data_IF_997348506179
#
_entry.id   IF_997348506179
#
_cell.length_a   1.000
_cell.length_b   1.000
_cell.length_c   1.000
_cell.angle_alpha   90.00
_cell.angle_beta   90.00
_cell.angle_gamma   90.00
#
_symmetry.space_group_name_H-M   'P 1'
#
loop_
_entity.id
_entity.type
_entity.pdbx_description
1 polymer ?
#
# COMPACT_ATOMS: atom_id res chain seq x y z
N UNK A 1 -33.74 -48.55 -38.06
CA UNK A 1 -32.68 -48.43 -38.57
C UNK A 1 -32.06 -46.83 -38.99
N UNK A 2 -31.26 -46.16 -38.22
CA UNK A 2 -31.08 -44.95 -38.10
C UNK A 2 -29.50 -45.04 -38.67
N UNK A 3 -29.24 -44.46 -39.62
CA UNK A 3 -28.26 -44.21 -40.66
C UNK A 3 -27.15 -43.33 -40.12
N UNK A 4 -26.15 -43.42 -39.54
CA UNK A 4 -24.74 -42.56 -39.12
C UNK A 4 -24.20 -41.91 -40.27
N UNK A 5 -24.09 -40.65 -40.43
CA UNK A 5 -23.73 -39.69 -41.88
C UNK A 5 -21.94 -39.74 -40.73
N UNK A 6 -21.17 -40.23 -41.67
CA UNK A 6 -19.83 -39.58 -40.90
C UNK A 6 -19.37 -38.56 -41.79
N UNK A 7 -18.83 -37.19 -41.54
CA UNK A 7 -18.28 -36.61 -42.34
C UNK A 7 -17.05 -36.54 -42.74
N UNK A 8 -16.86 -36.42 -43.27
CA UNK A 8 -15.27 -36.09 -44.11
C UNK A 8 -14.20 -35.39 -43.74
N UNK A 9 -12.77 -35.50 -43.20
CA UNK A 9 -12.11 -35.01 -42.04
C UNK A 9 -11.34 -34.32 -43.52
N UNK A 10 -11.20 -33.15 -44.07
CA UNK A 10 -10.04 -32.34 -44.59
C UNK A 10 -8.44 -32.34 -44.01
N UNK A 11 -7.55 -33.11 -44.75
CA UNK A 11 -6.32 -32.99 -44.40
C UNK A 11 -5.82 -31.81 -45.17
N UNK A 12 -5.22 -30.37 -44.36
CA UNK A 12 -4.18 -29.65 -44.66
C UNK A 12 -3.32 -29.88 -44.62
N UNK A 13 -2.45 -29.95 -45.55
CA UNK A 13 -0.99 -30.11 -45.70
C UNK A 13 -0.36 -28.53 -45.81
N UNK A 14 0.77 -28.55 -44.92
CA UNK A 14 1.47 -26.95 -44.60
C UNK A 14 2.82 -27.53 -45.38
N UNK A 15 3.08 -26.66 -46.13
CA UNK A 15 4.15 -26.78 -47.26
C UNK A 15 5.74 -26.33 -46.14
N UNK A 16 6.59 -27.25 -46.03
CA UNK A 16 8.22 -27.18 -45.26
C UNK A 16 8.66 -25.75 -46.23
N UNK A 17 8.67 -24.76 -45.99
CA UNK A 17 9.89 -23.76 -46.50
C UNK A 17 11.03 -23.75 -45.50
N UNK A 18 11.82 -24.60 -45.99
CA UNK A 18 13.62 -24.06 -45.83
C UNK A 18 14.07 -23.46 -46.14
N UNK A 19 14.27 -22.48 -45.32
CA UNK A 19 15.21 -20.99 -46.00
C UNK A 19 16.35 -20.87 -44.96
N UNK A 20 17.37 -20.99 -45.67
CA UNK A 20 18.69 -21.04 -45.89
C UNK A 20 19.03 -19.80 -45.65
N UNK A 21 19.35 -18.58 -44.98
CA UNK A 21 19.50 -17.47 -44.08
C UNK A 21 21.02 -17.33 -43.52
N UNK A 22 21.81 -17.78 -44.05
CA UNK A 22 23.34 -17.66 -43.92
C UNK A 22 23.57 -15.83 -44.22
N UNK A 23 23.59 -14.90 -43.35
CA UNK A 23 24.23 -13.34 -43.62
C UNK A 23 25.51 -13.45 -43.09
N UNK A 24 26.27 -12.89 -43.61
CA UNK A 24 27.76 -13.01 -43.29
C UNK A 24 27.87 -11.33 -42.67
N UNK A 25 27.97 -11.16 -41.53
CA UNK A 25 27.97 -9.83 -41.38
C UNK A 25 29.84 -9.13 -40.88
N UNK A 26 29.92 -9.10 -42.14
CA UNK A 26 31.66 -8.62 -42.22
C UNK A 26 32.13 -7.45 -40.97
N UNK A 27 32.40 -7.68 -40.16
CA UNK A 27 32.88 -6.31 -38.44
C UNK A 27 34.17 -6.07 -39.60
N UNK A 28 34.11 -4.78 -39.34
CA UNK A 28 35.62 -3.83 -39.62
C UNK A 28 36.83 -4.40 -38.57
N UNK A 29 37.69 -4.54 -39.13
CA UNK A 29 39.23 -4.98 -37.80
C UNK A 29 39.37 -3.15 -37.47
N UNK A 30 39.05 -3.39 -36.48
CA UNK A 30 39.81 -1.90 -35.88
C UNK A 30 40.83 -2.26 -35.10
N UNK A 31 42.52 -1.79 -35.53
CA UNK A 31 43.32 -1.51 -35.03
C UNK A 31 43.64 -1.06 -33.48
N UNK A 32 44.54 -1.72 -32.62
CA UNK A 32 44.64 -1.54 -31.43
C UNK A 32 45.21 -0.78 -31.19
N UNK A 33 45.28 0.45 -29.66
CA UNK A 33 46.46 1.33 -29.75
C UNK A 33 47.93 0.81 -29.49
N UNK A 34 48.91 1.18 -30.08
CA UNK A 34 49.99 0.67 -29.57
C UNK A 34 50.57 1.78 -28.51
N UNK A 35 50.68 1.67 -26.96
CA UNK A 35 52.27 2.75 -26.48
C UNK A 35 52.84 2.71 -25.28
N UNK A 36 53.67 1.96 -25.56
CA UNK A 36 54.31 1.28 -24.35
C UNK A 36 54.52 3.00 -23.40
N UNK A 37 54.99 2.65 -22.13
CA UNK A 37 55.16 3.48 -20.81
C UNK A 37 55.99 3.88 -21.05
N UNK A 38 56.55 5.26 -20.80
CA UNK A 38 57.91 5.32 -20.15
C UNK A 38 58.06 5.89 -18.26
N UNK A 39 59.12 5.85 -17.50
CA UNK A 39 58.93 5.68 -16.53
C UNK A 39 59.39 6.76 -15.45
N UNK A 40 59.09 7.00 -14.16
CA UNK A 40 58.55 7.39 -12.84
C UNK A 40 60.55 8.61 -13.32
N UNK A 41 60.04 9.88 -12.75
CA UNK A 41 61.30 9.76 -11.13
C UNK A 41 60.86 10.26 -10.09
N UNK A 42 61.26 9.99 -8.96
CA UNK A 42 60.74 11.15 -7.37
C UNK A 42 61.38 12.39 -7.61
N UNK A 43 60.29 13.09 -6.88
CA UNK A 43 60.79 14.17 -6.05
C UNK A 43 59.57 14.83 -4.92
N UNK A 44 60.32 15.25 -4.24
CA UNK A 44 59.34 15.81 -3.34
C UNK A 44 59.37 17.72 -3.46
N UNK A 45 58.30 18.70 -3.08
CA UNK A 45 58.26 20.08 -1.81
C UNK A 45 57.32 20.84 -2.14
N UNK A 46 56.59 20.72 -1.32
CA UNK A 46 56.40 22.48 -0.69
C UNK A 46 55.03 23.29 -1.35
N UNK A 47 54.05 23.42 -1.22
CA UNK A 47 53.49 24.61 -1.28
C UNK A 47 52.89 25.75 -2.05
N UNK A 48 51.55 26.08 -1.92
CA UNK A 48 51.29 27.69 -1.85
C UNK A 48 50.01 27.94 -3.18
N UNK A 49 49.10 28.32 -3.18
CA UNK A 49 48.74 29.09 -3.94
C UNK A 49 47.62 29.01 -5.18
N UNK A 50 46.66 29.81 -4.94
CA UNK A 50 45.29 30.16 -5.63
C UNK A 50 45.40 30.15 -7.34
N UNK A 51 44.17 29.17 -8.11
CA UNK A 51 43.47 29.88 -9.03
C UNK A 51 41.99 29.84 -9.10
N UNK A 52 41.18 30.89 -9.07
CA UNK A 52 40.30 31.31 -10.08
C UNK A 52 39.88 30.92 -10.85
N UNK A 53 39.13 30.22 -11.50
CA UNK A 53 38.37 29.83 -12.44
C UNK A 53 36.63 30.27 -12.40
N UNK A 54 36.45 31.24 -13.18
CA UNK A 54 34.82 31.66 -13.67
C UNK A 54 34.69 31.02 -14.95
N UNK A 55 33.63 30.13 -14.97
CA UNK A 55 32.63 30.33 -16.04
C UNK A 55 30.89 29.68 -15.83
N UNK A 56 30.13 30.93 -16.21
CA UNK A 56 28.98 31.10 -16.42
C UNK A 56 28.35 30.44 -17.70
N UNK A 57 27.65 29.64 -17.89
CA UNK A 57 26.52 29.15 -18.07
C UNK A 57 25.36 29.44 -18.05
N UNK A 58 25.56 30.38 -19.51
CA UNK A 58 23.79 31.40 -19.41
C UNK A 58 22.98 30.09 -19.67
N UNK A 59 21.60 30.38 -19.00
CA UNK A 59 20.12 30.05 -19.34
C UNK A 59 19.63 31.20 -19.86
N UNK A 60 18.43 30.65 -21.16
CA UNK A 60 18.16 31.02 -21.96
C UNK A 60 16.28 31.61 -22.01
N UNK A 61 16.67 32.77 -21.99
CA UNK A 61 14.88 33.51 -21.56
C UNK A 61 13.84 33.27 -22.61
N UNK A 62 13.12 31.94 -22.15
CA UNK A 62 11.99 32.00 -22.64
C UNK A 62 10.79 32.81 -22.20
N UNK A 63 10.34 34.08 -23.08
CA UNK A 63 9.66 35.03 -22.95
C UNK A 63 7.89 34.70 -23.04
N UNK A 64 7.27 34.23 -22.08
CA UNK A 64 5.80 34.13 -22.28
C UNK A 64 4.75 34.90 -22.13
N UNK A 65 4.74 36.45 -22.77
CA UNK A 65 3.27 37.10 -22.57
C UNK A 65 2.28 37.09 -21.41
N UNK A 66 1.72 38.14 -21.06
CA UNK A 66 1.49 38.36 -20.24
C UNK A 66 -0.11 38.63 -20.51
N UNK A 67 -1.38 37.77 -19.46
CA UNK A 67 -2.56 38.11 -19.93
C UNK A 67 -2.67 38.98 -18.88
N UNK A 68 -2.74 40.60 -18.22
CA UNK A 68 -2.65 41.14 -17.19
C UNK A 68 -4.73 41.04 -17.40
N UNK A 69 -5.28 40.47 -16.64
CA UNK A 69 -7.31 40.86 -16.36
C UNK A 69 -6.72 41.65 -14.91
N UNK A 70 -7.07 43.23 -14.82
CA UNK A 70 -7.88 43.30 -13.71
C UNK A 70 -8.97 42.80 -13.53
N UNK A 71 -9.57 43.29 -12.45
CA UNK A 71 -10.65 43.05 -11.86
C UNK A 71 -10.59 43.20 -10.36
N UNK A 72 -10.50 44.73 -9.73
CA UNK A 72 -11.00 45.12 -8.50
C UNK A 72 -12.52 45.07 -7.94
N UNK A 73 -12.32 44.54 -7.35
CA UNK A 73 -12.49 45.22 -6.05
C UNK A 73 -13.63 44.48 -4.53
N UNK A 74 -13.08 44.88 -3.19
CA UNK A 74 -13.60 45.45 -2.54
C UNK A 74 -15.14 44.02 -2.18
N UNK A 75 -14.65 43.02 -1.53
CA UNK A 75 -15.56 42.43 0.15
C UNK A 75 -15.05 42.61 1.62
N UNK A 76 -16.01 43.41 1.93
CA UNK A 76 -16.28 43.58 3.20
C UNK A 76 -16.43 42.32 4.37
N UNK A 77 -15.57 42.40 5.35
CA UNK A 77 -15.77 41.64 6.21
C UNK A 77 -17.01 40.89 6.62
N UNK A 78 -17.55 39.96 6.13
CA UNK A 78 -18.46 39.13 6.34
C UNK A 78 -17.74 37.75 6.72
N UNK A 79 -17.59 37.93 8.79
CA UNK A 79 -16.99 36.85 9.30
C UNK A 79 -18.15 35.39 8.97
N UNK A 80 -17.54 34.64 7.91
CA UNK A 80 -18.76 33.52 7.72
C UNK A 80 -18.17 33.12 8.90
N UNK A 81 -18.92 32.00 9.27
CA UNK A 81 -19.46 31.11 10.43
C UNK A 81 -18.66 30.17 9.58
N UNK A 82 -17.52 29.86 8.83
CA UNK A 82 -17.15 28.46 7.75
C UNK A 82 -16.93 27.50 9.34
N UNK A 83 -17.63 26.04 8.26
CA UNK A 83 -17.82 24.72 8.62
C UNK A 83 -17.03 24.83 10.36
N UNK A 84 -17.57 24.65 11.55
CA UNK A 84 -16.57 24.41 12.20
C UNK A 84 -16.52 22.91 12.25
N UNK A 85 -15.33 22.88 11.85
CA UNK A 85 -14.99 21.15 11.96
C UNK A 85 -15.23 21.02 13.36
N UNK A 86 -16.22 20.02 13.52
CA UNK A 86 -16.25 18.90 14.62
C UNK A 86 -15.39 19.50 15.56
N UNK A 87 -15.12 20.07 16.55
CA UNK A 87 -14.22 19.88 17.68
C UNK A 87 -13.98 18.66 17.77
N UNK A 88 -12.46 18.50 17.23
CA UNK A 88 -12.04 16.80 17.60
C UNK A 88 -12.43 16.42 18.80
N UNK A 89 -12.75 15.56 19.18
CA UNK A 89 -12.92 14.45 20.36
C UNK A 89 -11.92 14.90 21.27
N UNK A 90 -10.60 15.08 20.83
CA UNK A 90 -9.26 15.20 21.25
C UNK A 90 -9.47 17.16 21.83
N UNK A 91 -9.83 18.04 21.60
CA UNK A 91 -10.05 19.42 21.35
C UNK A 91 -10.94 19.53 22.65
N UNK A 92 -12.09 18.46 22.71
CA UNK A 92 -12.79 18.87 24.01
C UNK A 92 -11.99 18.23 24.91
N UNK A 93 -11.30 17.06 25.30
CA UNK A 93 -10.58 16.53 26.40
C UNK A 93 -9.63 17.73 26.86
N UNK A 94 -8.76 18.44 26.03
CA UNK A 94 -8.20 19.60 26.32
C UNK A 94 -8.84 20.71 27.31
N UNK A 95 -10.10 21.18 26.47
CA UNK A 95 -11.27 21.87 27.46
C UNK A 95 -11.51 21.67 28.38
N UNK A 96 -11.99 20.57 29.05
CA UNK A 96 -12.27 19.05 29.69
C UNK A 96 -11.65 19.82 30.83
N UNK A 97 -10.07 19.44 30.86
CA UNK A 97 -8.63 19.85 31.72
C UNK A 97 -8.59 21.00 31.73
N UNK A 98 -9.41 22.52 31.14
CA UNK A 98 -9.20 23.75 31.41
C UNK A 98 -7.89 24.34 30.87
N UNK A 99 -7.40 23.53 29.90
CA UNK A 99 -5.99 23.61 29.30
C UNK A 99 -6.36 24.76 27.93
N UNK A 100 -5.47 25.92 27.62
CA UNK A 100 -6.15 26.84 26.24
C UNK A 100 -5.07 26.21 25.67
N UNK A 101 -5.43 25.39 24.55
CA UNK A 101 -4.47 24.76 23.85
C UNK A 101 -4.32 25.75 22.34
N UNK A 102 -4.54 26.90 22.50
CA UNK A 102 -3.90 28.14 21.96
C UNK A 102 -2.72 28.70 22.45
N UNK A 103 -2.55 28.45 23.85
CA UNK A 103 -1.21 29.03 24.28
C UNK A 103 0.07 28.45 24.13
N UNK A 104 -0.49 26.93 23.55
CA UNK A 104 0.90 25.98 23.57
C UNK A 104 2.04 26.72 22.60
N UNK A 105 3.27 26.77 23.09
CA UNK A 105 4.46 26.94 21.98
C UNK A 105 4.78 25.74 20.78
N UNK A 106 5.46 26.21 20.03
CA UNK A 106 5.38 25.47 18.97
C UNK A 106 6.92 24.30 18.94
N UNK A 107 7.19 24.78 20.82
CA UNK A 107 8.23 23.55 21.38
C UNK A 107 7.78 22.58 21.86
N UNK A 108 6.42 22.74 22.99
CA UNK A 108 5.96 22.21 23.56
C UNK A 108 4.85 21.31 22.53
N UNK A 109 4.18 21.55 21.37
CA UNK A 109 3.59 21.34 20.71
C UNK A 109 4.97 19.81 19.63
N UNK A 110 5.55 20.31 19.68
CA UNK A 110 7.00 18.85 19.19
C UNK A 110 7.03 17.83 20.49
N UNK A 111 7.12 18.18 21.48
CA UNK A 111 7.16 17.51 22.90
C UNK A 111 5.96 16.15 22.75
N UNK A 112 4.61 16.91 22.30
CA UNK A 112 3.48 16.44 22.67
C UNK A 112 3.18 15.35 21.49
N UNK A 113 3.70 15.68 20.57
CA UNK A 113 3.86 14.75 19.12
C UNK A 113 5.03 13.75 19.13
N UNK A 114 5.88 13.84 20.13
CA UNK A 114 7.16 13.10 20.09
C UNK A 114 6.47 11.96 21.47
N UNK A 115 5.45 12.37 22.51
CA UNK A 115 4.87 11.58 23.41
C UNK A 115 3.95 10.51 23.11
N UNK A 116 3.02 11.15 21.74
CA UNK A 116 2.32 10.31 21.29
C UNK A 116 2.53 9.39 20.70
N UNK A 117 3.79 10.07 19.24
CA UNK A 117 4.20 9.16 18.77
C UNK A 117 5.08 7.76 19.28
N UNK A 118 5.70 8.19 20.87
CA UNK A 118 6.45 6.71 21.07
C UNK A 118 5.69 5.65 22.03
N UNK A 119 3.98 6.30 22.43
CA UNK A 119 3.11 5.47 22.58
C UNK A 119 2.79 4.77 21.30
N UNK A 120 2.17 4.83 20.51
CA UNK A 120 1.45 4.68 18.90
C UNK A 120 2.43 4.10 18.49
N UNK A 121 4.08 4.17 18.47
CA UNK A 121 5.11 3.34 17.77
C UNK A 121 4.84 3.44 16.50
N UNK A 122 4.08 4.76 15.74
CA UNK A 122 3.88 4.95 14.37
C UNK A 122 3.62 6.97 14.33
N UNK A 123 3.81 8.03 13.47
CA UNK A 123 3.57 8.91 13.56
C UNK A 123 1.86 9.13 13.80
N UNK A 124 1.32 10.30 15.17
CA UNK A 124 -0.04 10.70 15.22
C UNK A 124 -0.72 10.95 13.98
N UNK A 125 -1.74 10.28 13.72
CA UNK A 125 -2.92 10.37 13.07
C UNK A 125 -3.66 12.13 12.70
N UNK A 126 -3.70 12.47 11.37
CA UNK A 126 -4.34 13.44 11.77
C UNK A 126 -5.93 13.26 12.09
N UNK A 127 -5.84 14.67 13.20
CA UNK A 127 -6.85 14.68 13.84
C UNK A 127 -6.64 14.24 15.50
N UNK A 128 -5.69 13.69 15.44
CA UNK A 128 -5.09 13.49 16.63
C UNK A 128 -4.77 14.42 17.82
N UNK A 129 -5.07 14.28 18.79
CA UNK A 129 -4.27 15.43 20.27
C UNK A 129 -2.98 16.14 19.58
N UNK A 130 -2.38 15.53 19.20
CA UNK A 130 -0.68 15.95 18.83
C UNK A 130 -1.17 16.92 17.64
N UNK A 131 -1.48 16.49 16.46
CA UNK A 131 -1.77 16.85 15.04
C UNK A 131 -2.08 18.43 15.13
N UNK A 132 -3.49 18.29 16.18
CA UNK A 132 -4.14 19.41 16.63
C UNK A 132 -3.29 20.83 16.71
N UNK A 133 -2.80 20.20 18.18
CA UNK A 133 -1.79 21.01 19.07
C UNK A 133 -0.81 21.88 17.85
N UNK A 134 -0.09 21.19 17.45
CA UNK A 134 1.03 21.46 16.06
C UNK A 134 0.32 22.67 15.30
N UNK A 135 -0.95 21.89 14.54
CA UNK A 135 -1.59 22.39 13.71
C UNK A 135 -2.23 24.46 14.58
N UNK A 136 -2.16 24.54 15.73
CA UNK A 136 -2.83 25.38 16.43
C UNK A 136 -1.14 26.20 16.49
N UNK A 137 0.06 25.41 17.67
CA UNK A 137 1.03 26.38 17.60
C UNK A 137 2.03 26.81 16.28
N UNK A 138 1.52 26.07 15.03
CA UNK A 138 1.97 26.65 13.93
C UNK A 138 1.52 28.48 13.99
N UNK A 139 0.00 28.43 14.62
CA UNK A 139 -0.22 29.67 13.72
C UNK A 139 0.10 30.92 14.98
N UNK A 140 1.12 30.18 16.04
CA UNK A 140 1.65 31.33 17.08
C UNK A 140 3.04 30.54 17.75
N UNK A 141 3.84 30.91 17.11
CA UNK A 141 4.94 29.80 17.15
C UNK A 141 5.62 29.87 18.72
N UNK A 142 5.72 31.11 19.10
CA UNK A 142 6.31 31.67 20.29
C UNK A 142 5.18 31.22 21.67
N UNK A 143 4.07 30.80 21.02
CA UNK A 143 2.92 30.68 22.58
C UNK A 143 2.38 31.99 22.68
N UNK A 144 1.12 31.82 23.48
CA UNK A 144 0.50 33.49 24.58
C UNK A 144 1.91 33.98 24.91
N UNK A 145 1.83 35.20 25.08
CA UNK A 145 3.15 35.31 26.60
C UNK A 145 2.25 35.78 27.73
N UNK A 146 2.40 35.07 28.31
CA UNK A 146 1.84 35.16 30.16
C UNK A 146 1.14 33.70 30.33
N UNK A 147 0.94 32.91 29.62
CA UNK A 147 0.04 31.74 29.86
C UNK A 147 0.68 30.94 30.72
N UNK A 148 1.01 30.36 31.66
CA UNK A 148 1.74 29.19 32.47
C UNK A 148 0.68 27.99 31.63
N UNK A 149 1.35 27.04 31.14
CA UNK A 149 0.79 25.86 30.50
C UNK A 149 1.72 24.35 31.45
N UNK A 150 1.05 23.84 32.26
CA UNK A 150 0.81 22.37 32.81
C UNK A 150 1.55 21.68 31.52
N UNK A 151 2.39 21.31 31.29
CA UNK A 151 3.24 20.43 30.45
C UNK A 151 2.56 19.12 30.70
N UNK A 152 2.92 18.93 32.08
CA UNK A 152 2.54 17.25 32.61
C UNK A 152 1.33 17.01 31.88
N UNK A 153 -0.01 17.74 32.37
CA UNK A 153 -1.27 17.61 31.41
C UNK A 153 -1.25 17.70 30.29
N UNK A 154 -0.61 18.00 29.67
CA UNK A 154 -0.50 18.01 28.06
C UNK A 154 -0.25 16.52 27.24
N UNK A 155 0.96 16.13 28.40
CA UNK A 155 1.43 14.96 28.15
C UNK A 155 0.50 13.72 28.22
N UNK A 156 0.20 13.80 29.93
CA UNK A 156 -1.14 12.92 30.18
C UNK A 156 -2.41 12.87 29.03
N UNK A 157 -2.55 13.83 28.60
CA UNK A 157 -3.85 13.82 27.91
C UNK A 157 -3.65 13.59 26.81
N UNK A 158 -2.13 13.47 25.76
CA UNK A 158 -1.49 13.04 24.95
C UNK A 158 -1.57 11.60 24.82
N UNK A 159 -1.04 10.92 26.23
CA UNK A 159 -1.08 9.39 26.56
C UNK A 159 -2.63 8.86 26.46
N UNK A 160 -3.51 9.50 26.75
CA UNK A 160 -4.64 9.25 26.70
C UNK A 160 -5.57 8.95 25.32
N UNK A 161 -5.27 10.01 24.21
CA UNK A 161 -5.54 9.90 22.86
C UNK A 161 -4.71 9.18 21.87
N UNK A 162 -3.62 8.73 22.61
CA UNK A 162 -2.78 7.61 22.01
C UNK A 162 -3.52 5.95 22.25
N UNK A 163 -3.54 5.86 23.37
CA UNK A 163 -4.91 4.80 23.84
C UNK A 163 -6.01 4.57 23.33
N UNK A 164 -6.57 5.86 23.06
CA UNK A 164 -8.09 5.90 22.05
C UNK A 164 -7.59 5.63 21.06
N UNK A 165 -6.67 5.68 19.98
CA UNK A 165 -6.38 5.44 19.08
C UNK A 165 -6.15 4.24 18.94
N UNK A 166 -5.04 3.46 19.92
CA UNK A 166 -5.06 2.00 19.82
C UNK A 166 -6.11 1.26 19.75
N UNK A 167 -7.27 1.83 20.72
CA UNK A 167 -8.62 0.72 20.62
C UNK A 167 -8.80 1.31 19.50
N UNK A 168 -9.73 2.21 19.44
CA UNK A 168 -10.82 2.41 17.49
C UNK A 168 -9.77 1.65 16.89
N UNK A 169 -8.57 1.26 16.85
CA UNK A 169 -7.73 0.86 15.59
C UNK A 169 -7.87 -0.66 15.93
N UNK A 170 -8.19 -1.17 17.23
CA UNK A 170 -7.93 -2.50 17.51
C UNK A 170 -9.36 -3.26 17.14
N UNK A 171 -10.83 -2.05 17.69
CA UNK A 171 -12.10 -2.52 17.15
C UNK A 171 -12.46 -2.00 15.34
N UNK A 172 -11.28 -0.76 14.79
CA UNK A 172 -11.87 -1.14 13.45
C UNK A 172 -11.44 -2.35 12.31
N UNK A 173 -10.26 -2.65 13.05
CA UNK A 173 -9.39 -3.52 11.64
C UNK A 173 -10.52 -4.83 12.09
N UNK A 174 -11.43 -5.13 12.44
CA UNK A 174 -12.49 -6.27 12.79
C UNK A 174 -12.90 -7.36 11.42
N UNK A 175 -12.44 -7.05 10.32
CA UNK A 175 -12.55 -7.78 9.31
C UNK A 175 -11.66 -8.73 8.98
N UNK A 176 -10.10 -9.04 9.67
CA UNK A 176 -9.57 -9.94 9.47
C UNK A 176 -8.64 -10.11 10.65
N UNK A 177 -9.20 -11.06 11.51
CA UNK A 177 -8.94 -11.25 12.68
C UNK A 177 -7.75 -12.65 12.73
N UNK A 178 -7.57 -13.65 11.68
CA UNK A 178 -6.98 -14.67 12.06
C UNK A 178 -5.92 -14.93 11.43
N UNK A 179 -5.12 -13.66 11.12
CA UNK A 179 -3.50 -13.13 10.54
C UNK A 179 -2.92 -12.59 11.55
N UNK A 180 -2.99 -12.87 12.83
CA UNK A 180 -1.77 -12.74 13.91
C UNK A 180 -1.00 -13.45 14.05
N UNK A 181 0.61 -13.55 13.21
CA UNK A 181 2.02 -13.80 14.11
C UNK A 181 2.57 -13.09 15.54
N UNK A 182 2.15 -14.29 16.45
CA UNK A 182 2.78 -13.93 17.72
C UNK A 182 3.88 -13.12 17.85
N UNK A 183 3.92 -11.75 19.23
CA UNK A 183 4.96 -10.75 19.15
C UNK A 183 6.29 -10.98 19.61
N UNK A 184 7.04 -11.39 18.49
CA UNK A 184 8.49 -11.30 19.14
C UNK A 184 8.82 -9.76 18.94
N UNK A 185 9.61 -9.10 19.88
CA UNK A 185 10.24 -7.71 20.12
C UNK A 185 11.29 -7.62 19.13
N UNK A 186 11.50 -7.13 18.33
CA UNK A 186 12.26 -6.49 17.67
C UNK A 186 12.40 -5.46 17.12
N UNK A 187 13.64 -4.13 17.30
CA UNK A 187 14.01 -3.06 17.31
C UNK A 187 14.55 -2.41 15.81
N UNK A 188 14.01 -1.19 15.82
CA UNK A 188 14.52 -0.15 14.58
C UNK A 188 13.74 0.43 13.45
N UNK A 189 12.73 1.23 13.78
CA UNK A 189 12.16 1.94 12.71
C UNK A 189 12.90 2.50 11.64
N UNK A 190 12.54 2.25 10.39
CA UNK A 190 12.29 3.35 9.16
C UNK A 190 11.13 3.13 8.28
N UNK A 191 10.11 3.29 7.81
CA UNK A 191 8.81 2.84 6.79
C UNK A 191 8.37 3.98 6.80
N UNK A 192 8.86 4.36 5.51
CA UNK A 192 8.58 4.89 4.20
C UNK A 192 7.96 4.32 3.54
N UNK A 193 6.78 4.29 3.11
CA UNK A 193 5.50 4.06 2.39
C UNK A 193 5.91 2.50 1.53
N UNK A 194 5.87 1.54 2.42
CA UNK A 194 6.01 0.28 1.23
C UNK A 194 4.57 0.15 0.64
N UNK A 195 4.60 -0.35 -0.03
CA UNK A 195 3.10 -0.57 -1.22
C UNK A 195 2.53 -2.05 -0.71
N UNK A 196 1.42 -2.15 -0.36
CA UNK A 196 0.58 -3.33 0.32
C UNK A 196 2.11 -4.69 0.19
N UNK A 197 2.47 -5.14 1.29
CA UNK A 197 3.21 -6.38 1.36
C UNK A 197 2.62 -7.56 0.40
N UNK A 198 2.42 -7.91 -0.75
CA UNK A 198 2.41 -9.52 -1.86
C UNK A 198 3.41 -10.26 -0.36
N UNK A 199 2.68 -11.08 0.36
CA UNK A 199 3.05 -11.80 0.78
C UNK A 199 4.50 -12.57 0.21
N UNK A 200 5.60 -12.00 -0.01
CA UNK A 200 6.67 -12.91 0.10
C UNK A 200 6.55 -13.87 1.30
N UNK A 201 6.75 -15.08 1.09
CA UNK A 201 7.24 -16.41 2.13
C UNK A 201 8.80 -15.46 2.67
N UNK A 202 9.00 -15.57 3.73
CA UNK A 202 10.47 -15.29 4.24
C UNK A 202 11.60 -15.85 3.87
N UNK A 203 12.05 -15.24 2.91
CA UNK A 203 13.39 -15.56 2.32
C UNK A 203 14.04 -16.32 3.17
N UNK A 204 15.02 -17.28 2.78
CA UNK A 204 15.86 -18.35 3.33
C UNK A 204 17.05 -17.51 4.35
N UNK A 205 16.25 -17.07 5.30
CA UNK A 205 17.67 -17.15 6.00
C UNK A 205 18.63 -15.54 6.16
N UNK A 206 18.74 -14.92 5.29
CA UNK A 206 19.54 -13.92 5.00
C UNK A 206 19.10 -12.74 5.31
N UNK A 207 19.78 -12.08 6.60
CA UNK A 207 19.33 -10.70 6.96
C UNK A 207 19.68 -9.38 5.82
N UNK A 208 18.45 -8.82 5.00
CA UNK A 208 19.00 -8.02 4.14
C UNK A 208 19.38 -6.63 4.83
N UNK A 209 18.84 -6.72 6.39
CA UNK A 209 19.50 -5.44 7.11
C UNK A 209 20.73 -5.13 6.95
N UNK A 210 21.62 -6.39 6.95
CA UNK A 210 23.23 -6.11 7.25
C UNK A 210 24.33 -6.87 6.08
N UNK A 211 23.26 -6.91 5.10
CA UNK A 211 24.10 -7.36 3.64
C UNK A 211 24.87 -5.88 2.87
N UNK A 212 26.38 -6.54 3.02
CA UNK A 212 27.41 -5.21 2.05
C UNK A 212 26.96 -5.02 0.82
N UNK A 213 27.49 -4.01 0.14
CA UNK A 213 27.26 -2.93 -1.18
C UNK A 213 27.87 -3.97 -2.09
N UNK A 214 28.87 -4.92 -1.78
CA UNK A 214 29.46 -5.87 -2.69
C UNK A 214 28.80 -6.99 -2.85
N UNK A 215 28.14 -7.43 -1.86
CA UNK A 215 27.00 -8.44 -1.94
C UNK A 215 25.95 -8.13 -2.51
N UNK A 216 25.51 -7.00 -2.03
CA UNK A 216 23.65 -6.78 -3.12
C UNK A 216 24.17 -6.81 -4.25
N UNK A 217 25.18 -6.42 -5.19
CA UNK A 217 25.55 -6.03 -6.57
C UNK A 217 26.00 -7.36 -7.12
N UNK A 218 26.23 -8.34 -6.09
CA UNK A 218 26.77 -9.87 -6.47
C UNK A 218 25.44 -10.27 -6.88
N UNK A 219 24.53 -10.13 -5.69
CA UNK A 219 23.05 -10.97 -5.50
C UNK A 219 22.30 -10.28 -6.98
N UNK A 220 22.51 -9.16 -7.19
CA UNK A 220 21.82 -8.39 -8.26
C UNK A 220 21.98 -8.77 -9.61
N UNK A 221 23.69 -9.05 -9.90
CA UNK A 221 24.10 -9.79 -11.10
C UNK A 221 23.45 -11.04 -11.18
N UNK A 222 23.43 -12.10 -10.42
CA UNK A 222 23.13 -13.23 -10.13
C UNK A 222 21.86 -12.84 -10.72
N UNK A 223 20.88 -12.60 -10.46
CA UNK A 223 19.32 -12.27 -10.16
C UNK A 223 19.07 -11.71 -11.82
N UNK A 224 19.94 -10.69 -11.97
CA UNK A 224 19.40 -10.60 -13.38
C UNK A 224 19.96 -11.36 -14.51
N UNK A 225 21.27 -12.14 -14.45
CA UNK A 225 21.56 -13.20 -15.29
C UNK A 225 20.39 -14.37 -15.30
N UNK A 226 19.16 -14.76 -14.29
CA UNK A 226 18.69 -15.45 -13.92
C UNK A 226 17.24 -15.25 -14.58
N UNK A 227 16.80 -13.84 -14.40
CA UNK A 227 15.95 -12.93 -15.22
C UNK A 227 15.50 -13.06 -16.66
N UNK A 228 16.97 -12.52 -17.09
CA UNK A 228 17.52 -12.58 -18.40
C UNK A 228 17.33 -10.79 -18.44
N UNK A 229 16.64 -10.19 -17.44
CA UNK A 229 16.37 -8.39 -16.99
C UNK A 229 16.80 -8.24 -15.97
N UNK A 230 16.62 -6.64 -15.87
CA UNK A 230 16.85 -5.87 -14.48
C UNK A 230 15.89 -6.39 -13.75
N UNK A 231 16.37 -6.99 -12.64
CA UNK A 231 15.34 -7.15 -11.18
C UNK A 231 14.19 -5.88 -11.19
N UNK A 232 13.10 -6.70 -11.04
CA UNK A 232 11.96 -5.82 -10.61
C UNK A 232 12.15 -4.97 -9.10
N UNK A 233 11.51 -3.70 -9.02
CA UNK A 233 11.29 -3.25 -7.99
C UNK A 233 10.85 -4.17 -6.87
N UNK A 234 11.47 -4.42 -5.78
CA UNK A 234 10.49 -5.38 -4.35
C UNK A 234 11.23 -6.66 -4.26
N UNK A 235 11.98 -7.14 -6.12
CA UNK A 235 12.85 -8.41 -5.74
C UNK A 235 13.93 -8.29 -4.69
N UNK A 236 14.32 -9.67 -4.50
CA UNK A 236 15.30 -9.89 -3.45
C UNK A 236 16.65 -8.99 -3.60
N UNK A 237 17.11 -8.44 -4.97
CA UNK A 237 18.34 -8.11 -5.23
C UNK A 237 17.86 -6.24 -4.85
N UNK A 238 17.01 -6.07 -5.09
CA UNK A 238 16.54 -4.60 -5.48
C UNK A 238 16.45 -4.52 -3.49
N UNK A 239 16.28 -5.58 -3.10
CA UNK A 239 15.62 -5.08 -1.65
C UNK A 239 17.32 -4.76 -1.10
N UNK A 240 17.84 -5.67 -1.33
CA UNK A 240 19.15 -5.75 -0.37
C UNK A 240 20.04 -4.52 -1.18
N UNK A 241 19.52 -4.21 -2.27
CA UNK A 241 20.42 -2.88 -2.95
C UNK A 241 20.01 -1.71 -1.77
N UNK A 242 18.56 -1.89 -1.55
CA UNK A 242 18.19 -0.43 -0.35
C UNK A 242 18.62 -0.33 0.70
N UNK A 243 18.90 -1.83 1.05
CA UNK A 243 19.39 -2.04 2.46
C UNK A 243 20.87 -1.83 2.63
N UNK A 244 21.41 -1.89 1.37
CA UNK A 244 22.96 -2.07 1.45
C UNK A 244 23.29 0.05 0.88
N UNK A 245 22.71 0.57 0.42
CA UNK A 245 22.38 2.11 0.31
C UNK A 245 22.43 2.32 1.57
N UNK A 246 21.93 1.89 2.75
CA UNK A 246 21.48 2.82 4.03
C UNK A 246 22.72 1.46 5.18
N UNK A 247 23.78 1.43 4.68
CA UNK A 247 24.58 0.68 5.41
C UNK A 247 25.69 -0.35 4.43
N UNK A 248 26.61 0.26 3.84
CA UNK A 248 27.99 0.16 2.55
C UNK A 248 28.24 -0.79 2.88
N UNK A 249 29.10 -0.62 4.10
CA UNK A 249 29.92 -1.51 4.75
C UNK A 249 29.61 -2.95 5.12
N UNK A 250 28.26 -3.09 5.33
CA UNK A 250 27.21 -4.47 5.70
C UNK A 250 27.80 -4.59 7.76
N UNK A 251 27.65 -5.17 7.91
CA UNK A 251 28.22 -6.33 9.17
C UNK A 251 29.68 -7.17 9.44
N UNK A 252 29.70 -6.38 8.24
CA UNK A 252 31.20 -7.34 7.83
C UNK A 252 30.97 -9.06 7.51
N UNK A 253 29.84 -9.08 7.55
CA UNK A 253 29.38 -10.97 7.33
C UNK A 253 29.38 -10.94 5.63
N UNK A 254 30.16 -11.17 5.26
CA UNK A 254 30.23 -11.76 3.47
C UNK A 254 29.58 -12.99 3.34
N UNK A 255 28.48 -12.95 2.73
CA UNK A 255 28.17 -14.21 2.36
C UNK A 255 29.17 -14.97 1.10
N UNK A 256 28.73 -16.43 0.92
CA UNK A 256 29.45 -17.17 0.20
C UNK A 256 28.66 -17.18 -1.52
N UNK A 257 29.84 -16.93 -2.27
CA UNK A 257 28.96 -16.33 -3.68
C UNK A 257 28.00 -17.32 -4.40
N UNK A 258 28.41 -18.86 -4.41
CA UNK A 258 27.51 -20.09 -4.57
C UNK A 258 26.20 -19.72 -3.64
N UNK A 259 26.80 -19.19 -2.11
CA UNK A 259 25.02 -19.33 -1.45
C UNK A 259 23.74 -17.93 -2.04
N UNK A 260 24.89 -16.63 -2.01
CA UNK A 260 24.35 -15.86 -3.25
C UNK A 260 23.57 -15.97 -4.67
N UNK A 261 24.05 -16.77 -5.44
CA UNK A 261 23.77 -17.17 -6.64
C UNK A 261 22.44 -18.14 -6.48
N UNK A 262 22.26 -19.26 -5.46
CA UNK A 262 21.40 -19.97 -5.57
C UNK A 262 20.12 -19.53 -4.99
N UNK A 263 20.15 -17.91 -3.96
CA UNK A 263 19.24 -17.54 -3.41
C UNK A 263 18.79 -16.50 -5.06
N UNK A 264 19.45 -16.33 -5.45
CA UNK A 264 18.85 -15.29 -6.56
C UNK A 264 18.89 -16.00 -7.70
N UNK A 265 18.90 -17.13 -7.71
CA UNK A 265 17.82 -18.40 -8.65
C UNK A 265 16.95 -18.52 -8.22
N UNK A 266 16.70 -18.89 -7.17
CA UNK A 266 15.45 -19.16 -6.35
C UNK A 266 14.30 -18.09 -6.46
N UNK A 267 15.04 -16.85 -6.11
CA UNK A 267 13.93 -15.41 -6.35
C UNK A 267 13.37 -15.39 -7.86
N UNK A 268 14.23 -15.15 -8.64
CA UNK A 268 14.25 -15.06 -10.28
C UNK A 268 13.07 -16.00 -10.52
N UNK A 269 13.13 -17.45 -9.92
CA UNK A 269 12.32 -18.26 -10.05
C UNK A 269 11.04 -18.21 -9.97
N UNK A 270 10.45 -17.38 -8.34
CA UNK A 270 9.09 -17.27 -8.00
C UNK A 270 9.03 -15.58 -9.08
N UNK A 271 10.09 -15.16 -9.34
CA UNK A 271 9.46 -14.20 -10.03
C UNK A 271 8.79 -14.07 -11.03
N UNK A 272 9.45 -15.15 -11.67
CA UNK A 272 8.92 -16.06 -13.26
C UNK A 272 7.59 -16.17 -12.99
N UNK A 273 7.46 -17.39 -11.91
CA UNK A 273 6.02 -18.13 -11.81
C UNK A 273 5.02 -17.03 -11.04
N UNK A 274 5.59 -15.78 -10.70
CA UNK A 274 4.15 -14.53 -10.33
C UNK A 274 4.04 -13.57 -11.64
N UNK A 275 5.24 -13.81 -12.44
CA UNK A 275 5.15 -13.26 -13.95
C UNK A 275 4.02 -13.73 -14.60
N UNK A 276 4.52 -15.12 -14.60
CA UNK A 276 3.76 -16.39 -15.87
C UNK A 276 2.00 -16.10 -15.09
N UNK A 277 1.68 -16.29 -13.31
CA UNK A 277 0.46 -15.88 -12.98
C UNK A 277 -0.30 -15.32 -13.56
N UNK A 278 0.40 -13.78 -13.29
CA UNK A 278 -0.04 -12.35 -13.92
C UNK A 278 -0.56 -12.34 -15.36
N UNK A 279 0.05 -13.43 -16.47
CA UNK A 279 0.10 -13.13 -17.62
C UNK A 279 -0.66 -14.17 -17.85
N UNK A 280 -2.09 -13.69 -18.72
CA UNK A 280 -2.87 -14.53 -19.52
C UNK A 280 -2.78 -14.63 -21.10
N UNK A 281 -1.82 -15.87 -21.35
CA UNK A 281 -1.42 -16.16 -22.68
C UNK A 281 -0.33 -14.52 -22.86
N UNK A 282 -0.17 -13.53 -24.04
CA UNK A 282 0.57 -12.48 -23.77
C UNK A 282 0.26 -11.05 -23.35
N UNK A 283 -0.76 -10.95 -22.74
CA UNK A 283 -1.26 -9.94 -21.98
C UNK A 283 -0.83 -10.08 -20.39
N UNK A 284 -0.16 -8.94 -19.72
CA UNK A 284 -0.16 -8.75 -18.73
C UNK A 284 -0.94 -8.33 -17.87
N UNK A 285 -1.91 -8.73 -17.04
CA UNK A 285 -3.11 -8.34 -16.89
C UNK A 285 -2.75 -6.83 -15.69
N UNK A 286 -1.41 -6.74 -15.37
CA UNK A 286 -1.07 -5.67 -14.50
C UNK A 286 -1.06 -4.07 -15.47
N UNK A 287 -0.87 -4.66 -16.55
CA UNK A 287 -1.05 -3.03 -17.42
C UNK A 287 -2.40 -3.15 -18.42
N UNK A 288 -3.67 -3.74 -17.37
CA UNK A 288 -4.75 -3.69 -18.32
C UNK A 288 -5.34 -1.81 -18.39
N UNK A 289 -6.09 -1.48 -18.80
CA UNK A 289 -6.75 -0.10 -18.85
C UNK A 289 -8.01 -0.19 -17.96
N UNK A 290 -8.74 0.65 -17.63
CA UNK A 290 -9.63 0.87 -16.51
C UNK A 290 -10.81 -0.04 -17.35
N UNK A 291 -11.01 0.41 -19.06
CA UNK A 291 -12.26 -0.44 -19.55
C UNK A 291 -11.56 -1.84 -19.87
N UNK A 292 -10.58 -2.30 -20.12
CA UNK A 292 -10.21 -3.58 -20.27
C UNK A 292 -10.61 -4.61 -19.22
N UNK A 293 -10.39 -3.80 -17.92
CA UNK A 293 -10.69 -4.53 -16.85
C UNK A 293 -12.35 -4.74 -16.25
N UNK A 294 -12.77 -3.74 -16.83
CA UNK A 294 -14.34 -3.25 -16.42
C UNK A 294 -15.00 -4.27 -17.41
N UNK A 295 -14.81 -4.43 -18.14
CA UNK A 295 -15.36 -5.81 -19.42
C UNK A 295 -14.92 -7.43 -18.68
N UNK A 296 -13.72 -7.60 -18.22
CA UNK A 296 -13.29 -8.98 -17.51
C UNK A 296 -13.86 -9.04 -16.09
N UNK A 297 -14.19 -8.00 -15.29
CA UNK A 297 -15.39 -8.43 -14.28
C UNK A 297 -16.80 -8.11 -14.75
N UNK A 298 -16.96 -7.43 -15.63
CA UNK A 298 -18.27 -7.90 -15.91
C UNK A 298 -18.64 -9.20 -16.66
N UNK A 299 -17.78 -9.81 -17.39
CA UNK A 299 -17.64 -11.41 -17.67
C UNK A 299 -17.67 -12.23 -16.50
N UNK A 300 -16.85 -12.38 -15.23
CA UNK A 300 -16.72 -12.82 -14.31
C UNK A 300 -17.98 -12.78 -13.47
N UNK A 301 -18.46 -11.65 -13.14
CA UNK A 301 -19.69 -11.70 -12.46
C UNK A 301 -20.80 -11.71 -13.60
N UNK A 302 -20.53 -12.12 -14.32
CA UNK A 302 -22.30 -12.92 -15.15
C UNK A 302 -22.37 -14.11 -14.98
N UNK A 303 -21.02 -15.16 -14.58
CA UNK A 303 -21.10 -16.26 -14.50
C UNK A 303 -21.28 -16.75 -13.16
N UNK A 304 -20.56 -15.92 -12.18
CA UNK A 304 -20.63 -16.57 -10.40
C UNK A 304 -22.06 -15.73 -10.13
N UNK A 305 -22.68 -14.26 -11.04
CA UNK A 305 -23.64 -14.47 -10.50
C UNK A 305 -24.05 -13.05 -9.49
N UNK A 306 -22.82 -13.04 -8.79
CA UNK A 306 -22.49 -12.14 -7.81
C UNK A 306 -20.67 -11.45 -7.81
N UNK A 307 -20.16 -10.10 -6.92
CA UNK A 307 -19.29 -9.61 -7.57
C UNK A 307 -18.34 -10.64 -7.61
N UNK A 308 -17.15 -10.63 -8.03
CA UNK A 308 -15.88 -11.25 -7.87
C UNK A 308 -15.07 -11.37 -6.54
N UNK A 309 -14.73 -11.96 -6.08
CA UNK A 309 -14.15 -12.61 -4.85
C UNK A 309 -12.99 -11.49 -4.62
N UNK A 310 -12.15 -11.20 -3.49
CA UNK A 310 -10.71 -10.60 -4.25
C UNK A 310 -9.84 -11.50 -4.09
N UNK A 311 -8.88 -11.73 -5.48
CA UNK A 311 -7.73 -12.42 -5.55
C UNK A 311 -7.92 -13.12 -6.92
N UNK A 312 -9.58 -12.90 -7.11
CA UNK A 312 -9.79 -13.34 -9.21
C UNK A 312 -9.00 -12.37 -10.09
N UNK A 313 -9.16 -13.24 -11.14
CA UNK A 313 -8.45 -12.63 -12.04
C UNK A 313 -9.28 -10.79 -12.42
N UNK A 314 -10.85 -11.15 -12.14
CA UNK A 314 -11.40 -9.42 -12.53
C UNK A 314 -10.67 -8.80 -11.37
N UNK A 315 -10.51 -9.19 -10.25
CA UNK A 315 -10.22 -8.36 -9.23
C UNK A 315 -9.13 -8.29 -8.95
N UNK A 316 -7.99 -8.67 -9.95
CA UNK A 316 -6.69 -8.03 -10.43
C UNK A 316 -6.52 -7.01 -11.05
N UNK A 317 -7.59 -7.19 -12.44
CA UNK A 317 -7.69 -6.56 -13.65
C UNK A 317 -8.32 -5.39 -13.06
N UNK A 318 -9.16 -5.06 -11.98
CA UNK A 318 -9.62 -4.02 -11.64
C UNK A 318 -8.43 -3.39 -10.71
N UNK A 319 -7.87 -3.97 -10.02
CA UNK A 319 -6.65 -3.01 -9.06
C UNK A 319 -5.53 -2.61 -10.68
N UNK A 320 -5.33 -3.01 -11.65
CA UNK A 320 -4.46 -2.92 -12.23
C UNK A 320 -5.13 -1.12 -12.83
N UNK A 321 -6.54 -1.28 -13.42
CA UNK A 321 -7.40 -0.58 -14.09
C UNK A 321 -7.50 0.56 -13.22
N UNK A 322 -7.54 0.26 -12.10
CA UNK A 322 -7.22 1.86 -11.29
C UNK A 322 -5.98 2.24 -10.88
N UNK A 323 -5.16 1.47 -10.77
CA UNK A 323 -3.51 2.13 -10.76
C UNK A 323 -3.45 3.03 -12.21
N UNK A 324 -3.83 2.47 -13.60
CA UNK A 324 -3.51 2.98 -14.79
C UNK A 324 -4.99 3.31 -15.20
N UNK A 325 -5.36 4.01 -15.02
CA UNK A 325 -6.89 4.93 -15.38
C UNK A 325 -6.80 4.94 -16.91
N UNK A 326 -5.61 5.30 -17.11
CA UNK A 326 -5.60 5.49 -18.92
C UNK A 326 -5.07 4.37 -19.86
N UNK A 327 -4.93 3.54 -19.48
CA UNK A 327 -4.29 2.18 -19.45
C UNK A 327 -2.66 1.81 -19.08
N UNK A 328 -2.16 0.67 -18.75
CA UNK A 328 -1.05 0.76 -18.97
C UNK A 328 -0.14 0.48 -20.74
N UNK A 329 0.40 -0.79 -20.78
CA UNK A 329 1.37 -0.67 -22.05
C UNK A 329 0.15 -1.34 -23.07
N UNK A 330 -0.94 -1.96 -22.24
CA UNK A 330 -2.12 -3.14 -23.39
C UNK A 330 -3.30 -2.30 -23.12
N UNK A 331 -3.48 -1.40 -24.86
CA UNK A 331 -4.96 -0.78 -24.74
C UNK A 331 -6.12 -2.03 -25.58
N UNK A 332 -6.97 -2.15 -25.37
CA UNK A 332 -7.86 -2.95 -25.30
C UNK A 332 -8.62 -2.96 -26.87
N UNK A 333 -8.48 -1.56 -27.57
CA UNK A 333 -8.78 -1.09 -28.41
C UNK A 333 -7.95 -1.49 -29.54
N UNK A 334 -6.46 -1.79 -29.57
CA UNK A 334 -5.63 -2.13 -30.36
C UNK A 334 -5.53 -3.29 -30.74
N UNK A 335 -5.60 -4.74 -29.82
CA UNK A 335 -5.73 -5.76 -29.49
C UNK A 335 -6.66 -6.75 -28.63
N UNK A 336 -8.04 -6.47 -29.79
CA UNK A 336 -8.94 -6.96 -29.45
C UNK A 336 -9.10 -8.43 -28.85
N UNK A 337 -8.60 -9.36 -30.06
CA UNK A 337 -8.04 -11.03 -29.84
C UNK A 337 -7.64 -11.47 -28.30
N UNK A 338 -6.33 -10.55 -27.92
CA UNK A 338 -5.58 -10.65 -26.80
C UNK A 338 -6.33 -10.48 -25.37
N UNK A 339 -7.43 -9.60 -25.56
CA UNK A 339 -8.45 -9.40 -25.00
C UNK A 339 -9.63 -10.24 -24.61
N UNK A 340 -9.98 -11.10 -25.42
CA UNK A 340 -10.48 -12.11 -25.70
C UNK A 340 -10.18 -13.30 -25.03
N UNK A 341 -8.84 -13.49 -25.37
CA UNK A 341 -7.83 -14.74 -24.45
C UNK A 341 -8.04 -14.42 -22.81
N UNK A 342 -8.28 -12.98 -22.46
CA UNK A 342 -7.96 -12.54 -20.69
C UNK A 342 -9.23 -12.63 -20.66
N UNK A 343 -10.55 -12.60 -20.99
CA UNK A 343 -11.84 -12.81 -20.79
C UNK A 343 -12.33 -14.44 -20.88
N UNK A 344 -11.17 -15.34 -21.60
CA UNK A 344 -12.07 -16.71 -22.02
C UNK A 344 -11.19 -17.02 -20.62
N UNK A 345 -9.95 -16.97 -20.31
CA UNK A 345 -9.65 -17.18 -18.90
C UNK A 345 -10.48 -16.88 -17.88
N UNK A 346 -10.78 -15.62 -17.48
CA UNK A 346 -11.38 -15.41 -16.53
C UNK A 346 -13.04 -15.75 -16.28
N UNK A 347 -13.43 -16.69 -17.79
CA UNK A 347 -14.79 -17.13 -17.80
C UNK A 347 -14.85 -18.57 -17.12
N UNK A 348 -13.09 -18.96 -17.43
CA UNK A 348 -12.66 -20.12 -16.90
C UNK A 348 -12.76 -20.45 -15.66
N UNK A 349 -11.81 -19.30 -14.68
CA UNK A 349 -11.69 -19.32 -13.42
C UNK A 349 -12.56 -19.08 -12.67
N UNK A 350 -13.58 -18.16 -13.36
CA UNK A 350 -15.16 -18.17 -13.14
C UNK A 350 -15.95 -19.76 -12.46
N UNK A 351 -15.88 -20.26 -13.39
CA UNK A 351 -16.64 -21.54 -13.49
C UNK A 351 -16.06 -22.40 -12.34
N UNK A 352 -14.92 -22.31 -12.57
CA UNK A 352 -14.15 -23.11 -11.58
C UNK A 352 -14.65 -22.93 -9.92
N UNK A 353 -14.56 -21.79 -9.92
CA UNK A 353 -14.90 -20.88 -8.65
C UNK A 353 -16.66 -21.48 -8.12
N UNK A 354 -17.10 -21.10 -8.61
CA UNK A 354 -18.50 -21.54 -9.03
C UNK A 354 -18.98 -22.77 -8.81
N UNK A 355 -17.99 -23.37 -9.30
CA UNK A 355 -18.17 -25.20 -8.56
C UNK A 355 -17.67 -25.01 -7.36
N UNK A 356 -16.47 -24.78 -7.00
CA UNK A 356 -16.02 -24.45 -5.52
C UNK A 356 -16.62 -24.26 -4.85
N UNK A 357 -17.75 -23.10 -5.05
CA UNK A 357 -18.49 -22.80 -3.66
C UNK A 357 -19.53 -24.21 -4.31
N UNK A 358 -20.36 -24.41 -4.94
CA UNK A 358 -21.02 -25.62 -5.35
C UNK A 358 -20.49 -27.04 -4.32
N UNK A 359 -19.35 -27.24 -4.13
CA UNK A 359 -18.51 -28.29 -3.70
C UNK A 359 -18.50 -28.00 -1.87
N UNK A 360 -18.34 -26.75 -1.54
CA UNK A 360 -17.87 -26.60 -0.22
C UNK A 360 -20.12 -26.27 0.26
N UNK A 361 -20.68 -25.66 -0.12
CA UNK A 361 -22.20 -26.18 0.46
C UNK A 361 -22.39 -27.59 0.59
N UNK A 362 -22.10 -28.33 -0.49
CA UNK A 362 -22.03 -30.03 -0.03
C UNK A 362 -21.52 -30.83 0.62
N UNK A 363 -20.29 -30.18 0.89
CA UNK A 363 -19.52 -30.51 1.84
C UNK A 363 -20.70 -30.52 3.67
N UNK A 364 -20.63 -31.83 4.20
CA UNK A 364 -21.70 -32.21 4.78
C UNK A 364 -20.95 -31.23 6.29
N UNK A 365 -21.78 -29.74 6.75
CA UNK A 365 -21.57 -29.35 7.87
C UNK A 365 -21.25 -30.17 8.81
N UNK A 366 -19.60 -29.64 9.02
CA UNK A 366 -18.61 -30.54 10.30
C UNK A 366 -19.86 -30.80 11.40
N UNK A 367 -20.44 -32.15 11.64
CA UNK A 367 -21.33 -32.39 12.95
C UNK A 367 -20.56 -31.97 13.92
N UNK A 368 -21.14 -30.42 14.35
CA UNK A 368 -20.33 -30.66 15.74
C UNK A 368 -20.46 -31.50 17.01
N UNK A 369 -19.01 -31.97 16.45
CA UNK A 369 -18.33 -32.57 17.45
C UNK A 369 -18.48 -32.23 19.22
N UNK A 370 -19.34 -33.28 19.81
CA UNK A 370 -19.58 -33.23 21.04
C UNK A 370 -18.09 -32.89 22.02
N UNK A 371 -17.68 -31.69 22.48
CA UNK A 371 -16.74 -31.35 23.36
C UNK A 371 -16.49 -32.58 24.38
N UNK A 372 -15.86 -33.28 24.27
CA UNK A 372 -15.73 -34.51 25.67
C UNK A 372 -15.05 -33.77 26.68
N UNK A 373 -15.55 -32.92 27.86
CA UNK A 373 -14.94 -32.10 28.84
C UNK A 373 -14.16 -33.51 29.47
N UNK A 374 -12.77 -33.89 29.35
CA UNK A 374 -12.28 -34.06 30.06
C UNK A 374 -11.37 -33.56 31.12
N UNK A 375 -12.35 -33.12 32.15
CA UNK A 375 -11.81 -33.01 33.40
C UNK A 375 -10.24 -33.17 33.93
N UNK A 376 -9.07 -32.61 33.67
CA UNK A 376 -8.18 -33.42 34.91
C UNK A 376 -7.82 -32.26 35.78
N UNK A 377 -8.59 -32.50 36.84
CA UNK A 377 -8.33 -32.36 38.18
C UNK A 377 -7.08 -32.43 38.34
N UNK A 378 -6.11 -31.17 38.69
CA UNK A 378 -4.87 -30.72 39.52
C UNK A 378 -5.32 -29.62 40.41
N UNK A 379 -5.27 -30.43 42.06
CA UNK A 379 -5.56 -29.72 42.65
C UNK A 379 -4.22 -28.27 42.87
N UNK A 380 -4.81 -27.43 43.47
CA UNK A 380 -3.87 -26.35 44.14
C UNK A 380 -4.42 -25.56 44.81
N UNK A 381 -4.55 -26.20 46.10
CA UNK A 381 -5.91 -24.97 47.31
C UNK A 381 -5.17 -23.60 47.48
N UNK A 382 -5.84 -22.48 47.58
CA UNK A 382 -5.31 -21.39 48.39
C UNK A 382 -7.03 -21.09 48.52
N UNK A 383 -6.94 -20.80 50.19
CA UNK A 383 -8.14 -20.76 50.76
C UNK A 383 -8.59 -18.82 50.48
N UNK A 384 -9.70 -18.23 49.74
CA UNK A 384 -10.04 -16.92 50.08
C UNK A 384 -11.17 -17.20 50.36
N UNK A 385 -12.06 -17.32 50.72
CA UNK A 385 -13.40 -16.64 51.22
C UNK A 385 -13.92 -15.49 50.70
N UNK A 386 -14.71 -14.67 50.06
CA UNK A 386 -15.00 -13.55 49.97
C UNK A 386 -17.11 -13.82 49.70
N UNK A 387 -17.11 -13.76 50.71
CA UNK A 387 -18.93 -13.89 50.78
C UNK A 387 -19.10 -12.69 49.98
N UNK A 388 -20.03 -12.59 49.06
CA UNK A 388 -20.97 -11.37 48.73
C UNK A 388 -22.41 -12.01 48.27
N UNK A 389 -23.64 -11.30 49.17
CA UNK A 389 -24.58 -11.38 49.04
C UNK A 389 -25.46 -12.01 47.61
N UNK A 390 -26.58 -12.78 47.83
CA UNK A 390 -27.59 -12.62 46.85
C UNK A 390 -28.61 -11.72 46.09
N UNK A 391 -29.71 -11.93 45.54
CA UNK A 391 -30.35 -10.90 45.09
C UNK A 391 -30.38 -9.71 43.89
N UNK A 392 -30.59 -10.32 42.93
CA UNK A 392 -31.38 -9.35 41.93
C UNK A 392 -31.80 -10.29 40.77
N UNK A 393 -32.87 -11.48 40.74
CA UNK A 393 -33.79 -11.06 39.81
C UNK A 393 -34.22 -10.04 38.29
N UNK A 394 -34.48 -10.68 37.56
CA UNK A 394 -35.05 -10.68 36.55
C UNK A 394 -35.82 -9.80 36.22
N UNK A 395 -35.86 -8.74 35.10
CA UNK A 395 -36.71 -8.14 34.20
C UNK A 395 -36.48 -8.52 32.35
N UNK A 396 -37.40 -8.40 32.15
CA UNK A 396 -37.35 -9.02 30.59
C UNK A 396 -37.81 -7.33 29.82
N UNK A 397 -36.68 -7.46 28.64
CA UNK A 397 -36.13 -5.93 28.20
C UNK A 397 -37.79 -6.05 27.41
N UNK A 398 -38.90 -5.01 27.66
CA UNK A 398 -39.48 -4.65 25.78
C UNK A 398 -38.90 -4.35 24.93
N UNK A 399 -39.62 -4.96 23.62
CA UNK A 399 -39.01 -4.71 22.28
C UNK A 399 -40.28 -3.59 21.74
N UNK A 400 -39.66 -2.41 22.20
CA UNK A 400 -40.87 -1.39 20.90
C UNK A 400 -39.60 -0.67 20.43
N UNK A 401 -40.40 -1.65 18.96
CA UNK A 401 -39.35 -1.57 17.62
C UNK A 401 -40.28 -0.08 16.84
N UNK A 402 -39.86 1.20 17.30
CA UNK A 402 -40.57 2.71 16.64
C UNK A 402 -39.84 3.04 15.65
N UNK A 403 -41.03 2.26 14.49
CA UNK A 403 -40.50 2.63 13.33
C UNK A 403 -40.64 4.02 12.60
N UNK A 404 -39.69 4.53 12.88
CA UNK A 404 -39.48 6.14 12.40
C UNK A 404 -39.78 5.65 10.55
N UNK A 405 -41.03 6.24 10.00
CA UNK A 405 -41.72 6.15 8.79
C UNK A 405 -41.20 7.46 8.74
N UNK A 406 -39.89 7.98 7.78
CA UNK A 406 -39.60 8.44 6.94
C UNK A 406 -40.83 8.93 6.06
N UNK A 407 -41.29 10.23 5.76
CA UNK A 407 -42.23 10.46 4.55
C UNK A 407 -41.24 10.64 3.12
N UNK A 408 -42.04 10.50 2.13
CA UNK A 408 -41.28 10.21 0.45
C UNK A 408 -40.94 11.74 0.07
N UNK A 409 -39.88 12.25 0.13
CA UNK A 409 -39.20 13.56 -0.18
C UNK A 409 -39.77 13.38 -1.51
N UNK A 410 -40.61 13.78 -2.20
CA UNK A 410 -40.79 14.41 -3.89
C UNK A 410 -40.45 15.39 -4.30
N UNK A 411 -39.55 14.82 -4.64
CA UNK A 411 -38.57 16.28 -5.74
C UNK A 411 -39.50 16.45 -7.07
N UNK A 412 -39.93 17.72 -7.29
CA UNK A 412 -40.33 17.55 -8.77
C UNK A 412 -39.03 18.88 -9.20
N UNK A 413 -38.29 18.06 -10.02
CA UNK A 413 -37.70 19.51 -10.79
C UNK A 413 -38.54 20.81 -11.93
N UNK A 414 -38.04 21.31 -11.30
CA UNK A 414 -38.41 22.87 -12.14
C UNK A 414 -37.31 23.15 -12.25
N UNK A 415 -37.08 23.56 -13.12
CA UNK A 415 -35.39 24.50 -13.80
C UNK A 415 -36.19 26.12 -13.66
N UNK A 416 -36.33 26.50 -12.23
CA UNK A 416 -35.24 27.92 -11.74
C UNK A 416 -36.33 27.84 -10.60
N UNK A 417 -34.81 28.86 -9.99
CA UNK A 417 -35.24 29.31 -8.61
C UNK A 417 -35.80 27.71 -7.50
N UNK A 418 -34.83 27.95 -6.42
CA UNK A 418 -35.20 27.44 -5.11
C UNK A 418 -34.83 28.45 -4.04
N UNK A 419 -36.27 28.96 -3.40
CA UNK A 419 -36.45 29.56 -2.28
C UNK A 419 -36.99 29.51 -1.42
N UNK A 420 -36.17 28.91 -0.07
CA UNK A 420 -36.44 28.19 1.29
C UNK A 420 -37.30 29.11 1.64
N UNK A 421 -38.60 28.97 1.85
CA UNK A 421 -39.29 29.62 2.91
C UNK A 421 -39.39 28.68 4.37
N UNK A 422 -38.64 29.11 5.51
CA UNK A 422 -38.91 28.11 6.60
C UNK A 422 -40.11 28.79 7.58
N UNK A 423 -41.11 28.02 7.54
CA UNK A 423 -42.33 28.51 8.30
C UNK A 423 -41.79 28.29 9.56
N UNK A 424 -41.77 29.71 10.29
CA UNK A 424 -41.97 29.79 12.22
C UNK A 424 -43.14 29.07 12.56
N UNK A 425 -43.31 28.52 13.45
CA UNK A 425 -44.39 28.24 14.13
C UNK A 425 -44.24 28.55 15.53
N UNK A 426 -44.93 29.60 15.65
CA UNK A 426 -44.99 29.97 17.28
C UNK A 426 -45.40 28.85 18.38
#
# INVERSE_FOLDING_TARGET
MTATETAPMMTVEVPVVTGDVLRAIDTPVVPPPTASPPAVPTTATTAKKSHRRTSSSASEATKMNGHRRHSSSASEATKMTGHRRTSSAASDIAKAAGIDVEAVSMAEARKIMSEEHKILGFRPPHGSFAAEIQSMAAKHPEGKPGAEIDTGKLKEIARVDALRILAERKTSTGADLDALPNATKTTNGNTLHTAPARHSPPNPGINLNTISAADARVLMSHEHKALGYRPPPGSLAAEAQSAAARHPEGDGTHLDDETLREIAVRDAERIKADRELNMVGEVNVSALSKDGASEIQSVEQKILGHRPPSGSLAAEAQSAGDKHPHGGTFDPAKNPVALEDVKEAARKEAEELREAEQKADRSPTPTPTPSNLTETATQSASDSKVTVDDAAQTEPMPSDRRGVRTPPLQRSETADSVEIVCEVLA
#
